data_IF_131915286988
#
_entry.id   IF_131915286988
#
_cell.length_a   1.000
_cell.length_b   1.000
_cell.length_c   1.000
_cell.angle_alpha   90.00
_cell.angle_beta   90.00
_cell.angle_gamma   90.00
#
_symmetry.space_group_name_H-M   'P 1'
#
loop_
_entity.id
_entity.type
_entity.pdbx_description
1 polymer ?
#
# COMPACT_ATOMS: atom_id res chain seq x y z
N UNK A 1 -6.80 10.34 -27.02
CA UNK A 1 -7.37 8.69 -26.72
C UNK A 1 -8.58 8.30 -27.43
N UNK A 2 -9.14 7.48 -27.44
CA UNK A 2 -10.57 7.41 -27.46
C UNK A 2 -11.19 6.41 -26.11
N UNK A 3 -12.07 6.77 -25.78
CA UNK A 3 -12.94 5.85 -24.38
C UNK A 3 -14.15 5.25 -24.94
N UNK A 4 -14.00 3.65 -24.46
CA UNK A 4 -15.48 2.95 -24.45
C UNK A 4 -16.05 2.77 -22.86
N UNK A 5 -17.31 3.31 -22.80
CA UNK A 5 -17.97 3.02 -21.00
C UNK A 5 -19.48 1.84 -21.95
N UNK A 6 -19.07 0.59 -20.84
CA UNK A 6 -19.86 -0.34 -21.13
C UNK A 6 -20.36 -0.85 -19.20
N UNK A 7 -21.61 -0.90 -19.68
CA UNK A 7 -22.86 -1.32 -18.42
C UNK A 7 -22.64 -3.17 -18.71
N UNK A 8 -21.92 -3.79 -17.59
CA UNK A 8 -22.01 -4.99 -18.30
C UNK A 8 -22.57 -5.90 -16.76
N UNK A 9 -23.49 -6.50 -17.01
CA UNK A 9 -23.92 -7.76 -16.30
C UNK A 9 -22.84 -8.99 -15.79
N UNK A 10 -23.59 -9.77 -14.72
CA UNK A 10 -23.39 -10.69 -13.90
C UNK A 10 -22.73 -11.92 -14.77
N UNK A 11 -23.22 -12.38 -16.56
CA UNK A 11 -23.12 -12.68 -16.70
C UNK A 11 -21.72 -12.66 -18.40
N UNK A 12 -21.60 -10.88 -18.23
CA UNK A 12 -20.58 -10.37 -19.11
C UNK A 12 -21.18 -10.24 -20.00
N UNK A 13 -22.57 -9.90 -20.34
CA UNK A 13 -23.21 -9.31 -21.08
C UNK A 13 -23.37 -7.98 -21.15
N UNK A 14 -22.88 -7.18 -22.37
CA UNK A 14 -23.46 -5.86 -22.28
C UNK A 14 -25.09 -5.09 -22.02
N UNK A 15 -24.69 -4.71 -21.36
CA UNK A 15 -26.50 -3.92 -20.66
C UNK A 15 -26.67 -2.93 -21.45
N UNK A 16 -25.69 -2.47 -21.49
CA UNK A 16 -25.93 -0.58 -22.26
C UNK A 16 -24.36 -0.34 -22.29
N UNK A 17 -23.82 0.14 -23.70
CA UNK A 17 -22.65 0.85 -24.38
C UNK A 17 -22.60 2.64 -24.31
N UNK A 18 -22.11 3.54 -24.06
CA UNK A 18 -22.44 4.66 -24.02
C UNK A 18 -20.88 5.07 -24.98
N UNK A 19 -21.62 6.11 -25.89
CA UNK A 19 -20.60 6.52 -26.55
C UNK A 19 -19.75 7.59 -26.18
N UNK A 20 -18.29 7.44 -25.60
CA UNK A 20 -17.53 7.95 -25.08
C UNK A 20 -16.20 9.27 -25.84
N UNK A 21 -16.40 10.20 -26.08
CA UNK A 21 -14.72 10.87 -26.59
C UNK A 21 -14.85 11.89 -25.46
N UNK A 22 -13.77 11.23 -23.64
CA UNK A 22 -13.46 11.99 -23.00
C UNK A 22 -12.10 12.71 -24.31
N UNK A 23 -12.25 14.10 -23.74
CA UNK A 23 -10.78 14.80 -24.61
C UNK A 23 -9.94 14.86 -23.01
N UNK A 24 -8.68 15.07 -23.34
CA UNK A 24 -7.59 14.86 -22.80
C UNK A 24 -7.28 15.85 -21.98
N UNK A 25 -8.36 16.52 -21.95
CA UNK A 25 -8.63 18.27 -21.13
C UNK A 25 -9.27 18.23 -19.79
N UNK A 26 -10.53 17.13 -20.16
CA UNK A 26 -11.49 16.65 -19.22
C UNK A 26 -11.07 15.35 -18.50
N UNK A 27 -10.93 15.65 -16.76
CA UNK A 27 -10.70 15.16 -15.80
C UNK A 27 -12.06 14.45 -15.10
N UNK A 28 -13.20 14.80 -15.74
CA UNK A 28 -14.43 13.92 -15.46
C UNK A 28 -15.23 14.74 -16.49
N UNK A 29 -16.38 13.37 -16.21
CA UNK A 29 -17.65 13.28 -17.24
C UNK A 29 -18.86 12.77 -16.58
N UNK A 30 -19.91 13.39 -16.62
CA UNK A 30 -20.89 12.94 -16.55
C UNK A 30 -21.75 12.21 -17.05
N UNK A 31 -21.83 10.69 -16.92
CA UNK A 31 -23.09 9.79 -17.38
C UNK A 31 -23.86 9.32 -17.36
N UNK A 32 -24.83 9.57 -17.57
CA UNK A 32 -26.29 8.51 -17.43
C UNK A 32 -26.87 7.31 -17.79
N UNK A 33 -26.93 6.78 -17.23
CA UNK A 33 -27.13 5.20 -17.61
C UNK A 33 -28.58 5.12 -17.58
N UNK A 34 -29.37 4.13 -18.30
CA UNK A 34 -30.53 4.51 -18.96
C UNK A 34 -31.03 2.52 -18.33
N UNK A 35 -30.16 1.94 -18.31
CA UNK A 35 -31.13 0.43 -18.14
C UNK A 35 -30.46 0.11 -16.82
N UNK A 36 -31.63 -0.15 -16.78
CA UNK A 36 -31.59 -0.95 -15.10
C UNK A 36 -30.78 -2.12 -14.86
N UNK A 37 -29.70 -2.47 -14.00
CA UNK A 37 -28.92 -3.10 -13.83
C UNK A 37 -28.36 -3.52 -12.31
N UNK A 38 -28.82 -4.75 -11.75
CA UNK A 38 -28.70 -5.08 -10.52
C UNK A 38 -27.09 -5.85 -10.81
N UNK A 39 -26.28 -5.92 -9.71
CA UNK A 39 -24.95 -7.04 -9.21
C UNK A 39 -24.27 -6.15 -10.83
N UNK A 40 -24.32 -5.06 -11.30
CA UNK A 40 -23.53 -5.10 -12.71
C UNK A 40 -21.91 -4.21 -12.58
N UNK A 41 -21.24 -4.28 -13.32
CA UNK A 41 -20.21 -3.48 -13.65
C UNK A 41 -20.12 -2.49 -14.75
N UNK A 42 -19.78 -1.65 -14.24
CA UNK A 42 -19.37 -0.63 -14.87
C UNK A 42 -17.84 -0.72 -15.57
N UNK A 43 -17.76 -1.15 -17.07
CA UNK A 43 -16.58 -1.13 -17.41
C UNK A 43 -15.93 0.34 -18.29
N UNK A 44 -14.69 1.01 -18.24
CA UNK A 44 -13.97 1.83 -18.71
C UNK A 44 -13.11 1.17 -19.52
N UNK A 45 -13.24 1.87 -20.81
CA UNK A 45 -11.64 1.59 -21.75
C UNK A 45 -11.25 2.27 -22.62
N UNK A 46 -10.19 2.83 -22.15
CA UNK A 46 -9.02 3.78 -22.71
C UNK A 46 -8.20 3.32 -23.86
N UNK A 47 -8.60 3.41 -25.18
CA UNK A 47 -7.55 3.12 -26.16
C UNK A 47 -6.93 4.11 -26.76
N UNK A 48 -5.36 4.33 -26.40
CA UNK A 48 -4.60 5.08 -26.48
C UNK A 48 -4.04 5.28 -27.75
N UNK A 49 -3.49 6.12 -28.42
CA UNK A 49 -2.65 6.38 -30.00
C UNK A 49 -1.89 5.18 -30.17
N UNK A 50 -0.94 5.05 -29.22
CA UNK A 50 -0.43 3.90 -29.73
C UNK A 50 -0.53 2.70 -30.11
N UNK A 51 -2.37 2.11 -29.30
CA UNK A 51 -2.98 1.27 -29.67
C UNK A 51 -3.06 0.47 -28.45
N UNK A 52 -2.38 1.07 -27.63
CA UNK A 52 -2.45 0.38 -25.55
C UNK A 52 -3.89 0.69 -25.28
N UNK A 53 -3.99 -0.52 -24.53
CA UNK A 53 -5.85 -0.10 -23.88
C UNK A 53 -5.41 -0.39 -22.47
N UNK A 54 -6.22 0.85 -21.88
CA UNK A 54 -6.42 0.70 -20.23
C UNK A 54 -7.85 0.78 -19.97
N UNK A 55 -7.87 0.07 -18.96
CA UNK A 55 -8.67 -0.48 -18.30
C UNK A 55 -9.35 -0.11 -16.84
N UNK A 56 -10.31 -0.02 -16.58
CA UNK A 56 -10.78 0.49 -15.36
C UNK A 56 -12.42 0.26 -15.06
N UNK A 57 -12.81 -0.58 -13.64
CA UNK A 57 -14.04 -0.97 -13.62
C UNK A 57 -14.53 -0.45 -12.26
N UNK A 58 -15.65 -0.69 -12.17
CA UNK A 58 -17.18 -0.57 -10.95
C UNK A 58 -17.94 -1.09 -10.54
N UNK A 59 -18.40 -1.85 -9.98
CA UNK A 59 -19.55 -2.41 -9.07
C UNK A 59 -20.49 -1.75 -9.03
N UNK A 60 -22.11 -1.70 -9.82
CA UNK A 60 -22.67 -0.51 -10.01
C UNK A 60 -24.44 -1.40 -9.77
N UNK A 61 -24.94 -0.64 -9.13
CA UNK A 61 -26.83 -0.80 -9.34
C UNK A 61 -27.37 0.61 -9.68
N UNK A 62 -27.77 -0.14 -11.39
CA UNK A 62 -28.58 1.33 -11.76
C UNK A 62 -29.95 0.82 -11.80
N UNK A 63 -30.87 1.15 -10.71
CA UNK A 63 -31.72 1.35 -10.40
C UNK A 63 -32.55 2.26 -10.86
N UNK A 64 -34.17 1.89 -11.11
CA UNK A 64 -35.14 2.94 -12.13
C UNK A 64 -35.66 3.95 -10.75
N UNK A 65 -35.66 3.29 -9.29
CA UNK A 65 -36.27 4.71 -7.99
C UNK A 65 -35.56 5.18 -7.80
N UNK A 66 -35.86 6.38 -6.62
CA UNK A 66 -35.11 6.71 -6.10
C UNK A 66 -34.38 5.85 -4.91
N UNK A 67 -32.94 5.35 -5.04
CA UNK A 67 -32.28 4.82 -4.04
C UNK A 67 -32.76 5.53 -2.53
N UNK A 68 -33.20 4.67 -1.58
CA UNK A 68 -33.53 5.32 0.00
C UNK A 68 -32.32 6.42 0.74
N UNK A 69 -32.75 7.30 0.95
CA UNK A 69 -31.92 8.23 1.61
C UNK A 69 -30.56 8.11 2.33
N UNK A 70 -30.76 7.00 2.94
CA UNK A 70 -29.55 5.83 3.80
C UNK A 70 -28.82 4.93 2.95
N UNK A 71 -29.13 4.42 2.36
CA UNK A 71 -28.49 3.80 1.07
C UNK A 71 -27.61 4.31 -0.12
N UNK A 72 -27.90 6.14 -0.13
CA UNK A 72 -27.15 6.54 -1.07
C UNK A 72 -26.01 7.00 -0.61
N UNK A 73 -25.92 7.22 1.13
CA UNK A 73 -24.99 7.90 1.88
C UNK A 73 -24.16 6.34 2.61
N UNK A 74 -24.35 5.21 1.64
CA UNK A 74 -23.58 3.93 2.25
C UNK A 74 -24.10 3.13 3.56
N UNK A 75 -24.99 3.86 4.00
CA UNK A 75 -25.81 3.37 5.17
C UNK A 75 -24.38 4.36 6.42
N UNK A 76 -23.92 5.08 6.00
CA UNK A 76 -23.51 5.82 6.90
C UNK A 76 -23.31 7.16 6.96
N UNK A 77 -24.34 7.10 6.87
CA UNK A 77 -24.63 8.98 6.29
C UNK A 77 -26.36 9.87 6.44
N UNK A 78 -26.60 10.78 6.64
CA UNK A 78 -27.65 11.06 6.47
C UNK A 78 -27.89 12.11 5.31
N UNK A 79 -28.96 12.06 3.91
CA UNK A 79 -29.15 12.96 2.92
C UNK A 79 -29.57 14.22 3.31
N UNK A 80 -28.79 15.28 3.39
CA UNK A 80 -29.29 16.46 3.43
C UNK A 80 -28.92 17.85 2.39
N UNK A 81 -30.24 18.17 1.60
CA UNK A 81 -30.13 19.22 0.68
C UNK A 81 -29.18 18.51 -0.66
N UNK A 82 -29.46 17.34 -1.27
CA UNK A 82 -29.17 16.39 -1.85
C UNK A 82 -27.77 15.88 -1.75
N UNK A 83 -26.82 16.01 -0.39
CA UNK A 83 -25.42 16.09 -0.30
C UNK A 83 -25.41 15.21 1.20
N UNK A 84 -24.38 14.37 0.99
CA UNK A 84 -24.67 13.27 2.32
C UNK A 84 -23.59 14.11 3.58
N UNK A 85 -24.64 14.03 4.27
CA UNK A 85 -23.92 14.12 5.96
C UNK A 85 -23.30 12.97 6.45
N UNK A 86 -21.91 12.92 6.53
CA UNK A 86 -21.36 11.86 7.00
C UNK A 86 -21.19 11.51 8.48
N UNK A 87 -21.26 10.28 8.77
CA UNK A 87 -20.97 9.91 10.02
C UNK A 87 -19.67 10.60 10.88
N UNK A 88 -19.54 10.53 11.73
CA UNK A 88 -17.79 10.55 12.37
C UNK A 88 -17.40 9.49 12.10
N UNK A 89 -15.65 9.63 11.70
CA UNK A 89 -14.95 8.85 10.72
C UNK A 89 -15.08 8.19 9.49
N UNK A 90 -16.42 8.74 8.50
CA UNK A 90 -16.86 8.74 7.40
C UNK A 90 -16.59 9.85 6.30
N UNK A 91 -16.35 9.64 5.19
CA UNK A 91 -16.10 10.62 4.62
C UNK A 91 -16.44 10.45 2.73
N UNK A 92 -16.45 11.36 1.83
CA UNK A 92 -16.40 11.12 0.83
C UNK A 92 -17.63 11.97 0.28
N UNK A 93 -18.31 11.52 -1.34
CA UNK A 93 -19.63 12.03 -1.83
C UNK A 93 -20.84 11.53 -1.24
N UNK A 94 -20.40 9.90 -0.82
CA UNK A 94 -21.81 8.88 -0.58
C UNK A 94 -20.80 8.41 0.70
N UNK A 95 -20.08 9.12 1.75
CA UNK A 95 -19.87 8.47 3.02
C UNK A 95 -18.94 7.21 2.93
N UNK A 96 -18.78 7.07 1.63
CA UNK A 96 -18.01 5.46 1.52
C UNK A 96 -16.56 5.47 2.02
N UNK A 97 -15.61 6.26 1.98
CA UNK A 97 -14.28 5.82 2.80
C UNK A 97 -14.44 6.31 4.48
N UNK A 98 -13.91 5.54 4.95
CA UNK A 98 -13.50 5.61 6.30
C UNK A 98 -12.01 6.77 6.66
N UNK A 99 -11.63 7.51 7.40
CA UNK A 99 -10.84 7.74 7.81
C UNK A 99 -10.31 7.53 9.34
N UNK A 100 -9.27 7.14 8.97
CA UNK A 100 -8.61 6.35 10.00
C UNK A 100 -8.17 7.05 11.22
N UNK A 101 -8.25 8.37 11.17
CA UNK A 101 -7.93 9.27 12.54
C UNK A 101 -8.97 10.66 12.70
N UNK A 102 -9.65 11.29 13.40
CA UNK A 102 -9.77 12.30 13.46
C UNK A 102 -9.20 13.57 14.27
N UNK A 103 -8.13 13.08 15.09
CA UNK A 103 -7.32 13.80 15.90
C UNK A 103 -6.40 12.64 16.46
N UNK A 104 -5.33 13.90 16.81
CA UNK A 104 -4.10 12.99 17.30
C UNK A 104 -4.43 11.85 18.63
N UNK A 105 -5.17 12.25 19.18
CA UNK A 105 -5.50 11.14 19.98
C UNK A 105 -6.30 10.05 19.91
N UNK A 106 -6.60 9.82 18.38
CA UNK A 106 -6.60 8.59 17.78
C UNK A 106 -5.52 7.27 17.62
N UNK A 107 -4.41 8.52 17.26
CA UNK A 107 -2.81 7.94 17.06
C UNK A 107 -2.13 7.69 18.47
N UNK A 108 -2.30 6.45 18.60
CA UNK A 108 -1.62 5.90 20.02
C UNK A 108 0.01 6.42 19.73
N UNK A 109 0.46 5.85 21.16
CA UNK A 109 2.00 6.27 21.27
C UNK A 109 2.72 7.53 20.37
N UNK A 110 2.12 8.45 21.00
CA UNK A 110 2.52 9.65 20.24
C UNK A 110 2.77 10.00 18.89
N UNK A 111 1.85 9.12 18.06
CA UNK A 111 1.50 9.88 16.56
C UNK A 111 0.50 10.40 16.05
N UNK A 112 0.54 11.13 14.93
CA UNK A 112 -0.15 12.50 14.44
C UNK A 112 -1.05 12.06 13.36
N UNK A 113 -2.45 12.77 13.79
CA UNK A 113 -3.29 12.65 12.83
C UNK A 113 -3.00 12.84 11.53
N UNK A 114 -2.76 12.67 10.23
CA UNK A 114 -2.22 13.86 9.39
C UNK A 114 -3.63 13.58 8.30
N UNK A 115 -3.92 15.02 7.59
CA UNK A 115 -4.49 15.17 6.67
C UNK A 115 -3.36 14.06 5.26
N UNK A 116 -4.59 13.86 3.99
CA UNK A 116 -4.38 13.33 2.63
C UNK A 116 -5.70 13.47 1.82
N UNK A 117 -5.56 15.47 1.39
CA UNK A 117 -6.27 16.04 0.93
C UNK A 117 -6.71 15.08 -0.47
N UNK A 118 -6.01 14.34 -1.19
CA UNK A 118 -5.93 13.97 -2.06
C UNK A 118 -6.21 12.75 -2.55
N UNK A 119 -5.79 11.31 -1.11
CA UNK A 119 -6.25 9.91 -1.11
C UNK A 119 -7.56 9.90 -1.03
N UNK A 120 -7.88 9.04 -0.94
CA UNK A 120 -9.24 8.27 -0.69
C UNK A 120 -9.59 7.86 0.98
N UNK A 121 -8.54 7.61 1.24
CA UNK A 121 -8.64 7.99 3.28
C UNK A 121 -8.08 9.53 3.37
N UNK A 122 -8.62 10.25 4.10
CA UNK A 122 -8.47 11.57 3.85
C UNK A 122 -7.36 11.92 5.15
N UNK A 123 -7.72 10.93 6.45
CA UNK A 123 -6.64 11.12 7.05
C UNK A 123 -6.46 10.27 7.97
N UNK A 124 -4.95 10.18 8.40
CA UNK A 124 -4.35 9.11 8.59
C UNK A 124 -3.15 9.25 9.50
N UNK A 125 -3.16 7.97 10.45
CA UNK A 125 -2.26 8.22 11.31
C UNK A 125 -0.43 7.84 10.82
N UNK A 126 0.12 9.04 11.38
CA UNK A 126 1.76 9.01 10.77
C UNK A 126 2.39 8.92 12.70
N UNK A 127 3.16 7.58 12.33
CA UNK A 127 3.48 6.92 13.78
C UNK A 127 5.22 7.29 13.95
N UNK A 128 5.20 7.58 15.15
CA UNK A 128 6.24 8.03 15.97
C UNK A 128 7.62 6.57 15.60
N UNK A 129 8.74 7.03 16.08
CA UNK A 129 9.83 5.78 15.30
C UNK A 129 9.65 5.12 16.58
N UNK A 130 9.56 3.47 16.08
CA UNK A 130 9.71 2.24 16.64
C UNK A 130 8.43 2.10 17.39
N UNK A 131 7.27 2.59 16.55
CA UNK A 131 5.73 1.95 16.53
C UNK A 131 5.19 2.28 15.23
N UNK A 132 4.22 1.40 14.48
CA UNK A 132 3.88 1.37 13.30
C UNK A 132 2.30 1.02 13.31
N UNK A 133 1.94 0.67 12.33
CA UNK A 133 0.03 0.26 12.02
C UNK A 133 -0.95 1.09 12.16
N UNK A 134 -2.12 0.71 11.58
CA UNK A 134 -3.24 2.12 10.90
C UNK A 134 -3.54 2.94 12.70
N UNK A 135 -3.21 2.67 13.92
CA UNK A 135 -3.45 3.72 15.11
C UNK A 135 -1.91 3.74 15.63
N UNK A 136 -0.61 3.06 15.19
CA UNK A 136 0.78 3.46 15.86
C UNK A 136 0.29 2.43 17.23
N UNK A 137 -0.28 1.32 17.15
CA UNK A 137 -0.42 0.60 18.19
C UNK A 137 0.44 -0.77 17.67
N UNK A 138 1.29 -1.03 17.36
CA UNK A 138 2.06 -1.87 16.89
C UNK A 138 3.56 -1.81 17.51
N UNK A 139 4.65 -2.57 17.81
CA UNK A 139 5.90 -2.08 17.55
C UNK A 139 6.64 -3.72 17.60
N UNK A 140 7.76 -3.47 17.40
CA UNK A 140 8.42 -4.23 17.00
C UNK A 140 9.39 -4.87 18.56
N UNK A 141 9.50 -6.08 18.67
CA UNK A 141 9.82 -6.73 19.99
C UNK A 141 11.21 -7.21 19.90
N UNK A 142 11.71 -6.20 19.61
CA UNK A 142 13.36 -6.46 19.68
C UNK A 142 14.44 -5.70 19.99
N UNK A 143 16.13 -5.75 20.91
CA UNK A 143 16.32 -4.71 20.88
C UNK A 143 17.77 -4.56 19.77
N UNK A 144 17.79 -3.47 19.97
CA UNK A 144 18.83 -3.00 18.71
C UNK A 144 20.05 -3.96 18.46
N UNK A 145 20.54 -4.55 17.29
CA UNK A 145 21.93 -5.45 16.99
C UNK A 145 22.42 -4.25 16.21
N UNK A 146 23.78 -4.66 15.76
CA UNK A 146 24.62 -4.02 15.16
C UNK A 146 24.10 -3.69 13.59
N UNK A 147 23.30 -4.11 13.43
CA UNK A 147 23.29 -3.72 11.77
C UNK A 147 21.91 -3.28 11.46
N UNK A 148 20.84 -2.82 12.64
CA UNK A 148 19.30 -1.56 13.00
C UNK A 148 19.29 -1.46 14.28
N UNK A 149 18.83 -0.11 14.16
CA UNK A 149 18.69 0.18 15.75
C UNK A 149 16.98 0.74 16.20
N UNK A 150 16.56 -0.20 16.46
CA UNK A 150 15.16 -0.69 16.89
C UNK A 150 14.60 0.15 17.62
N UNK A 151 15.39 0.59 18.66
CA UNK A 151 14.73 1.41 19.92
C UNK A 151 14.78 3.06 19.92
N UNK A 152 15.93 3.53 19.47
CA UNK A 152 16.23 5.04 18.44
C UNK A 152 17.05 5.22 18.08
N UNK A 153 16.78 6.00 16.84
CA UNK A 153 18.04 6.53 15.85
C UNK A 153 19.41 6.77 16.55
N UNK A 154 20.37 6.19 17.24
CA UNK A 154 21.69 6.10 17.72
C UNK A 154 22.38 7.25 16.49
N UNK A 155 22.95 8.11 17.19
CA UNK A 155 23.39 9.01 16.07
C UNK A 155 25.21 8.40 16.27
N UNK A 156 25.67 7.69 17.23
CA UNK A 156 26.77 7.30 17.80
C UNK A 156 27.72 6.17 16.97
N UNK A 157 27.03 5.13 16.51
CA UNK A 157 27.46 4.04 16.58
C UNK A 157 27.02 3.32 14.64
N UNK A 158 26.01 3.98 14.25
CA UNK A 158 25.40 3.45 13.02
C UNK A 158 25.67 4.75 11.89
N UNK A 159 26.45 4.19 10.65
CA UNK A 159 26.90 5.20 9.92
C UNK A 159 26.06 5.90 8.79
N UNK A 160 24.78 4.79 8.56
CA UNK A 160 23.88 5.51 7.84
C UNK A 160 22.41 5.81 8.55
N UNK A 161 21.91 7.51 8.54
CA UNK A 161 21.11 8.09 8.81
C UNK A 161 21.11 8.05 10.04
N UNK A 162 21.98 6.83 11.49
CA UNK A 162 21.58 6.68 12.53
C UNK A 162 21.25 5.33 12.28
N UNK A 163 20.30 4.95 11.67
CA UNK A 163 19.50 3.71 11.53
C UNK A 163 19.68 2.51 11.19
N UNK A 164 20.89 2.05 10.31
CA UNK A 164 21.58 0.98 10.31
C UNK A 164 22.54 0.87 9.48
N UNK A 165 23.20 -0.36 9.62
CA UNK A 165 24.36 -0.62 8.93
C UNK A 165 24.48 -1.25 7.68
N UNK A 166 24.53 -0.33 6.40
CA UNK A 166 24.79 -1.58 5.10
C UNK A 166 25.72 -2.43 5.13
N UNK A 167 26.62 -2.92 5.47
CA UNK A 167 27.73 -3.85 5.43
C UNK A 167 26.74 -5.46 6.15
N UNK A 168 25.66 -5.20 6.73
CA UNK A 168 24.49 -5.70 7.26
C UNK A 168 23.47 -6.78 5.66
N UNK A 169 23.07 -6.07 5.20
CA UNK A 169 22.56 -6.32 4.57
C UNK A 169 22.96 -6.24 2.66
N UNK A 170 22.14 -7.01 1.81
CA UNK A 170 22.53 -6.98 0.41
C UNK A 170 21.99 -5.81 -0.37
N UNK A 171 22.85 -4.87 -0.98
CA UNK A 171 22.52 -3.50 -1.83
C UNK A 171 21.98 -4.04 -3.08
N UNK A 172 20.86 -3.29 -3.95
CA UNK A 172 20.13 -3.24 -4.80
C UNK A 172 19.84 -1.95 -5.36
N UNK A 173 20.88 -1.39 -6.14
CA UNK A 173 20.63 -0.18 -6.91
C UNK A 173 19.81 -0.17 -8.09
N UNK A 174 18.54 0.36 -7.71
CA UNK A 174 17.68 0.43 -8.42
C UNK A 174 17.56 1.54 -9.69
N UNK A 175 18.10 2.97 -9.28
CA UNK A 175 18.51 3.80 -10.36
C UNK A 175 19.85 5.03 -9.83
N UNK A 176 20.05 5.54 -10.21
CA UNK A 176 21.23 6.55 -9.62
C UNK A 176 21.24 6.91 -8.23
N UNK A 177 20.17 7.37 -7.62
CA UNK A 177 19.51 7.73 -6.78
C UNK A 177 18.99 6.73 -5.70
N UNK A 178 18.00 5.83 -6.22
CA UNK A 178 17.22 4.91 -5.03
C UNK A 178 17.70 3.37 -5.11
N UNK A 179 17.88 2.81 -3.77
CA UNK A 179 18.37 1.97 -3.19
C UNK A 179 17.47 1.11 -2.62
N UNK A 180 17.61 -0.26 -2.17
CA UNK A 180 17.14 -1.15 -1.70
C UNK A 180 18.01 -1.99 -0.82
N UNK A 181 18.04 -2.21 -0.29
CA UNK A 181 18.66 -3.32 1.08
C UNK A 181 17.99 -4.02 1.77
N UNK A 182 18.57 -5.15 1.82
CA UNK A 182 17.67 -6.29 2.11
C UNK A 182 18.23 -7.37 2.93
N UNK A 183 18.40 -8.10 3.79
CA UNK A 183 18.53 -9.24 4.80
C UNK A 183 17.47 -10.23 5.03
N UNK A 184 17.77 -11.51 4.92
CA UNK A 184 16.90 -12.00 5.61
C UNK A 184 17.48 -12.65 7.13
N UNK A 185 16.63 -12.32 8.10
CA UNK A 185 16.50 -13.00 9.61
C UNK A 185 15.50 -13.65 9.79
N UNK A 186 15.96 -15.02 10.69
CA UNK A 186 15.55 -15.95 10.60
C UNK A 186 14.19 -16.58 9.38
N UNK A 187 13.10 -16.25 9.86
CA UNK A 187 12.09 -16.41 8.61
C UNK A 187 11.69 -15.47 8.09
N UNK A 188 12.33 -14.05 8.20
CA UNK A 188 11.90 -12.93 7.55
C UNK A 188 12.40 -12.27 7.35
N UNK A 189 12.26 -11.90 6.07
CA UNK A 189 13.14 -10.89 5.51
C UNK A 189 13.21 -9.24 6.22
N UNK A 190 13.88 -8.55 6.34
CA UNK A 190 14.45 -6.95 6.66
C UNK A 190 14.79 -6.84 5.26
N UNK A 191 14.14 -5.28 4.82
CA UNK A 191 14.08 -4.74 3.51
C UNK A 191 14.30 -3.51 3.84
N UNK A 192 14.77 -2.30 3.25
CA UNK A 192 15.16 -0.86 3.79
C UNK A 192 15.18 -0.36 2.12
N UNK A 193 14.16 0.66 1.92
CA UNK A 193 14.44 1.79 1.08
C UNK A 193 15.11 2.56 1.31
N UNK A 194 16.02 3.35 0.58
CA UNK A 194 16.53 4.50 0.59
C UNK A 194 16.12 5.22 -0.56
N UNK A 195 15.16 6.22 -1.02
CA UNK A 195 14.77 7.11 -1.95
C UNK A 195 15.02 8.35 -1.98
N UNK A 196 15.40 9.12 -2.74
CA UNK A 196 15.32 10.05 -2.52
C UNK A 196 13.74 10.60 -3.64
N UNK A 197 13.16 10.67 -2.06
CA UNK A 197 12.10 11.74 -2.51
C UNK A 197 11.71 12.36 -0.84
N UNK A 198 10.45 13.34 -0.74
CA UNK A 198 10.11 14.03 0.43
C UNK A 198 8.93 13.21 0.74
N UNK A 199 8.26 12.75 -0.30
CA UNK A 199 6.74 12.66 0.34
C UNK A 199 6.40 10.74 0.02
N UNK A 200 6.52 10.16 -0.97
CA UNK A 200 6.07 8.96 -0.57
C UNK A 200 6.68 7.49 -1.39
N UNK A 201 6.84 6.58 -0.91
CA UNK A 201 7.78 5.62 -2.09
C UNK A 201 6.78 4.54 -1.92
N UNK A 202 7.28 3.22 -3.03
CA UNK A 202 6.76 1.99 -2.75
C UNK A 202 7.64 0.66 -3.29
N UNK A 203 7.06 0.37 -2.81
CA UNK A 203 7.60 -1.41 -2.94
C UNK A 203 6.86 -2.71 -3.57
N UNK A 204 6.74 -2.96 -4.35
CA UNK A 204 5.91 -4.19 -4.93
C UNK A 204 6.16 -5.31 -5.61
N UNK A 205 6.07 -6.32 -5.27
CA UNK A 205 6.58 -7.97 -5.72
C UNK A 205 5.45 -8.58 -5.82
N UNK A 206 5.76 -9.53 -6.80
CA UNK A 206 5.41 -11.13 -6.92
C UNK A 206 6.33 -11.97 -7.82
N UNK A 207 5.40 -13.62 -7.43
CA UNK A 207 6.58 -14.63 -8.43
C UNK A 207 6.76 -14.21 -9.48
N UNK A 208 7.90 -14.37 -10.03
CA UNK A 208 8.42 -14.52 -11.15
C UNK A 208 7.96 -15.16 -12.35
N UNK A 209 7.39 -16.43 -11.56
CA UNK A 209 6.32 -17.35 -12.53
C UNK A 209 5.06 -17.58 -11.26
N UNK A 210 3.88 -16.68 -11.89
CA UNK A 210 2.75 -16.60 -11.62
C UNK A 210 1.60 -16.81 -12.61
N UNK A 211 0.75 -17.39 -12.44
CA UNK A 211 -0.47 -18.48 -13.32
C UNK A 211 -1.33 -16.61 -13.66
N UNK A 212 -1.39 -16.54 -14.99
CA UNK A 212 -2.69 -15.58 -15.80
C UNK A 212 -3.45 -15.60 -14.90
N UNK A 213 -3.81 -16.84 -14.48
CA UNK A 213 -5.39 -16.93 -13.55
C UNK A 213 -5.79 -15.60 -12.09
N UNK A 214 -4.33 -15.60 -12.10
CA UNK A 214 -4.62 -14.67 -10.65
C UNK A 214 -5.11 -12.86 -10.85
N UNK A 215 -5.89 -12.66 -12.34
CA UNK A 215 -6.11 -11.82 -12.67
C UNK A 215 -8.23 -11.94 -12.42
N UNK A 216 -8.29 -13.53 -11.82
CA UNK A 216 -9.36 -13.58 -11.76
C UNK A 216 -9.47 -13.64 -9.80
N UNK A 217 -8.85 -12.96 -9.37
CA UNK A 217 -8.53 -12.62 -7.79
C UNK A 217 -9.05 -11.08 -8.16
N UNK A 218 -10.03 -10.93 -6.75
CA UNK A 218 -10.44 -11.74 -5.62
C UNK A 218 -11.48 -12.48 -6.51
N UNK A 219 -11.58 -14.13 -6.20
CA UNK A 219 -12.47 -15.12 -6.62
C UNK A 219 -13.62 -14.91 -5.71
N UNK A 220 -14.71 -14.28 -6.12
CA UNK A 220 -15.87 -13.94 -5.55
C UNK A 220 -17.15 -15.31 -5.55
N UNK A 221 -16.70 -16.20 -6.27
CA UNK A 221 -17.50 -16.98 -6.16
C UNK A 221 -17.68 -18.08 -5.67
N UNK A 222 -17.08 -18.44 -4.05
CA UNK A 222 -17.08 -19.29 -3.44
C UNK A 222 -17.20 -19.38 -1.59
N UNK A 223 -18.15 -17.89 -1.20
CA UNK A 223 -18.27 -18.44 0.38
C UNK A 223 -19.57 -18.39 0.37
N UNK A 224 -19.91 -19.91 -0.38
CA UNK A 224 -20.95 -20.46 -0.23
C UNK A 224 -21.03 -21.93 1.04
N UNK A 225 -19.92 -22.19 1.45
CA UNK A 225 -19.69 -23.25 1.99
C UNK A 225 -18.18 -23.55 2.60
N UNK A 226 -19.01 -22.81 3.85
CA UNK A 226 -18.07 -22.73 5.60
C UNK A 226 -17.94 -21.95 6.09
N UNK A 227 -19.05 -21.21 7.13
CA UNK A 227 -18.65 -20.32 8.07
C UNK A 227 -19.01 -20.75 8.99
N UNK A 228 -17.80 -20.26 10.32
CA UNK A 228 -17.63 -20.63 11.68
C UNK A 228 -18.59 -19.46 12.22
N UNK A 229 -19.12 -20.29 13.67
CA UNK A 229 -20.02 -19.19 14.16
C UNK A 229 -19.66 -18.19 14.36
N UNK A 230 -18.00 -17.89 14.63
CA UNK A 230 -17.65 -16.59 15.14
C UNK A 230 -17.79 -15.76 13.92
N UNK A 231 -17.70 -16.33 12.53
CA UNK A 231 -17.99 -15.27 11.39
C UNK A 231 -19.31 -14.69 11.17
N UNK A 232 -20.02 -15.33 11.93
CA UNK A 232 -21.85 -14.95 11.77
C UNK A 232 -21.28 -13.85 12.86
N UNK A 233 -20.92 -13.39 13.71
CA UNK A 233 -20.52 -12.15 14.86
C UNK A 233 -19.89 -10.99 13.58
N UNK A 234 -19.10 -11.42 13.20
CA UNK A 234 -18.17 -10.18 12.14
C UNK A 234 -18.83 -10.08 11.00
N UNK A 235 -19.77 -10.90 9.95
CA UNK A 235 -20.47 -10.12 9.53
C UNK A 235 -21.81 -9.49 8.78
N UNK A 236 -22.64 -8.90 10.63
CA UNK A 236 -23.30 -8.09 10.96
C UNK A 236 -23.15 -6.39 10.50
N UNK A 237 -22.55 -6.53 9.67
CA UNK A 237 -21.69 -4.56 9.08
C UNK A 237 -21.43 -4.61 7.86
N UNK A 238 -21.47 -5.35 6.79
CA UNK A 238 -20.94 -5.63 5.63
C UNK A 238 -21.93 -5.71 4.42
N UNK A 239 -21.65 -4.56 3.39
CA UNK A 239 -22.20 -4.48 2.21
C UNK A 239 -22.46 -5.71 1.26
N UNK A 240 -23.84 -6.37 0.75
CA UNK A 240 -23.25 -7.32 -0.02
C UNK A 240 -22.57 -7.46 -1.05
N UNK A 241 -21.72 -7.89 -0.83
CA UNK A 241 -20.02 -7.96 -2.40
C UNK A 241 -20.93 -8.32 -3.22
N UNK A 242 -20.87 -7.98 -4.53
CA UNK A 242 -21.39 -8.22 -5.93
C UNK A 242 -20.75 -9.50 -6.78
N UNK A 243 -21.28 -9.80 -7.61
CA UNK A 243 -21.13 -11.10 -7.83
C UNK A 243 -20.22 -10.65 -8.57
N UNK A 244 -18.81 -10.97 -9.42
CA UNK A 244 -17.65 -10.49 -10.55
C UNK A 244 -18.64 -11.41 -11.46
N UNK A 245 -18.17 -10.77 -12.93
CA UNK A 245 -18.25 -11.98 -14.20
C UNK A 245 -17.41 -12.35 -14.00
N UNK A 246 -18.00 -14.29 -14.53
CA UNK A 246 -16.63 -15.19 -14.70
C UNK A 246 -14.68 -14.88 -15.02
N UNK A 247 -15.00 -14.19 -15.98
CA UNK A 247 -13.59 -13.44 -16.50
C UNK A 247 -13.22 -12.30 -16.14
N UNK A 248 -13.66 -11.49 -14.53
CA UNK A 248 -13.52 -10.17 -13.74
C UNK A 248 -13.50 -9.28 -15.25
N UNK A 249 -14.15 -8.92 -16.22
CA UNK A 249 -14.46 -8.26 -16.98
C UNK A 249 -12.77 -8.05 -17.93
N UNK A 250 -11.76 -9.44 -18.08
CA UNK A 250 -11.12 -9.77 -19.16
C UNK A 250 -11.60 -10.66 -20.34
N UNK A 251 -10.89 -10.11 -21.56
CA UNK A 251 -11.12 -10.45 -23.01
C UNK A 251 -10.44 -11.92 -22.36
N UNK A 252 -11.18 -13.32 -23.23
CA UNK A 252 -10.13 -14.54 -23.45
C UNK A 252 -8.70 -14.23 -24.11
N UNK A 253 -8.49 -13.40 -24.63
CA UNK A 253 -6.78 -12.85 -25.22
C UNK A 253 -6.59 -12.06 -23.94
N UNK A 254 -7.29 -11.11 -22.89
CA UNK A 254 -6.56 -10.42 -21.91
C UNK A 254 -6.20 -11.62 -20.88
N UNK A 255 -6.69 -13.44 -20.80
CA UNK A 255 -6.60 -14.07 -19.67
C UNK A 255 -5.36 -14.72 -19.99
N UNK A 256 -5.02 -14.59 -21.68
CA UNK A 256 -4.43 -15.53 -22.22
C UNK A 256 -2.91 -14.82 -22.22
N UNK A 257 -3.30 -13.37 -21.80
CA UNK A 257 -1.37 -12.84 -22.51
C UNK A 257 -1.19 -12.94 -21.23
N UNK A 258 0.49 -12.29 -21.05
CA UNK A 258 1.23 -12.32 -20.22
C UNK A 258 0.91 -11.41 -19.25
N UNK A 259 1.58 -11.57 -18.08
CA UNK A 259 1.50 -10.80 -17.19
C UNK A 259 1.85 -9.27 -17.08
N UNK A 260 1.85 -7.94 -17.15
CA UNK A 260 2.06 -7.29 -17.00
C UNK A 260 2.13 -7.03 -15.80
N UNK A 261 3.96 -6.08 -15.17
CA UNK A 261 4.26 -5.85 -14.23
C UNK A 261 3.44 -5.66 -13.02
N UNK A 262 2.23 -4.63 -13.07
CA UNK A 262 1.57 -4.07 -11.82
C UNK A 262 0.58 -5.13 -12.04
N UNK A 263 0.23 -6.55 -12.78
CA UNK A 263 -0.47 -7.42 -12.61
C UNK A 263 -0.42 -8.21 -11.15
N UNK A 264 -1.51 -8.53 -10.30
CA UNK A 264 -1.25 -9.47 -9.27
C UNK A 264 -0.01 -9.15 -8.00
N UNK A 265 0.13 -7.33 -7.33
CA UNK A 265 1.32 -7.47 -6.80
C UNK A 265 0.81 -7.24 -5.86
N UNK A 266 1.27 -7.45 -4.68
CA UNK A 266 1.51 -7.68 -3.10
C UNK A 266 2.62 -5.75 -3.04
N UNK A 267 2.60 -5.02 -2.29
CA UNK A 267 2.55 -3.29 -2.63
C UNK A 267 2.69 -2.93 -1.21
N UNK A 268 3.92 -2.82 -0.30
CA UNK A 268 3.99 -1.44 0.24
C UNK A 268 4.07 -0.42 0.10
N UNK A 269 3.35 0.46 0.38
CA UNK A 269 2.92 2.28 0.18
C UNK A 269 3.86 2.71 1.29
N UNK A 270 4.12 3.71 1.53
CA UNK A 270 5.03 4.12 2.84
C UNK A 270 5.32 6.01 2.50
N UNK A 271 5.17 7.00 3.61
CA UNK A 271 5.17 8.30 3.75
C UNK A 271 6.39 7.98 4.96
N UNK A 272 6.99 9.44 4.97
CA UNK A 272 7.87 9.85 6.21
C UNK A 272 7.41 11.35 6.04
N UNK A 273 6.71 12.00 7.51
CA UNK A 273 6.55 13.00 7.29
C UNK A 273 6.97 13.53 8.82
N UNK A 274 7.76 14.45 8.75
CA UNK A 274 8.03 15.20 9.91
C UNK A 274 9.07 13.94 11.25
N UNK A 275 9.55 13.31 10.55
CA UNK A 275 10.37 12.25 11.28
C UNK A 275 9.53 11.10 11.52
N UNK A 276 7.91 11.13 10.99
CA UNK A 276 6.49 10.20 11.64
C UNK A 276 6.53 9.15 9.86
N UNK A 277 6.23 7.80 10.37
CA UNK A 277 6.16 6.67 9.29
C UNK A 277 4.53 7.02 9.31
N UNK A 278 4.29 6.63 7.94
CA UNK A 278 2.89 6.63 7.27
C UNK A 278 3.49 4.99 6.41
N UNK A 279 2.72 3.80 6.97
CA UNK A 279 3.28 2.85 5.85
C UNK A 279 1.82 1.54 6.28
N UNK A 280 1.27 1.16 5.03
CA UNK A 280 0.27 0.03 5.08
C UNK A 280 0.85 -0.79 3.58
N UNK A 281 0.10 -2.04 3.76
CA UNK A 281 0.25 -2.98 2.93
C UNK A 281 -0.99 -2.70 1.63
N UNK A 282 -0.83 -3.09 0.26
CA UNK A 282 -1.51 -2.76 -0.27
C UNK A 282 -1.78 -3.67 -1.72
N UNK A 283 -2.87 -4.05 -2.67
CA UNK A 283 -2.27 -5.05 -3.41
C UNK A 283 -2.91 -4.40 -4.50
N UNK A 284 -2.32 -4.59 -6.10
CA UNK A 284 -2.86 -4.36 -6.99
C UNK A 284 -3.35 -5.40 -8.04
N UNK A 285 -4.48 -5.84 -8.48
CA UNK A 285 -4.60 -6.75 -9.46
C UNK A 285 -4.87 -6.32 -10.96
N UNK A 286 -4.03 -5.36 -10.93
CA UNK A 286 -3.96 -5.19 -12.53
C UNK A 286 -3.40 -3.76 -12.70
N UNK A 287 -3.48 -2.57 -13.50
CA UNK A 287 -2.85 -0.93 -14.19
C UNK A 287 -3.43 -0.53 -12.81
N UNK A 288 -4.45 -0.49 -12.13
CA UNK A 288 -5.29 0.21 -11.32
C UNK A 288 -4.50 0.95 -10.29
N UNK A 289 -5.24 1.58 -9.63
CA UNK A 289 -4.54 2.43 -8.53
C UNK A 289 -4.53 1.49 -6.95
N UNK A 290 -3.74 0.94 -6.87
CA UNK A 290 -3.54 -0.36 -5.44
C UNK A 290 -4.19 0.30 -4.30
N UNK A 291 -5.04 -0.76 -4.07
CA UNK A 291 -6.11 -0.32 -3.02
C UNK A 291 -5.76 -1.42 -1.45
N UNK A 292 -5.92 -0.42 -0.44
CA UNK A 292 -5.38 -1.56 1.06
C UNK A 292 -5.66 -2.84 0.82
N UNK A 293 -4.94 -4.06 1.71
CA UNK A 293 -5.47 -5.44 1.36
C UNK A 293 -6.84 -5.57 1.98
N UNK A 294 -7.63 -4.83 3.25
CA UNK A 294 -8.48 -4.87 3.66
C UNK A 294 -9.59 -4.59 2.79
N UNK A 295 -9.43 -4.32 1.55
CA UNK A 295 -10.24 -4.42 0.06
C UNK A 295 -10.70 -5.41 -0.28
N UNK A 296 -9.74 -6.56 0.00
CA UNK A 296 -9.46 -7.73 -0.58
C UNK A 296 -9.63 -8.92 0.24
N UNK A 297 -9.97 -8.53 1.41
CA UNK A 297 -9.65 -9.48 2.46
C UNK A 297 -8.42 -9.94 3.11
N UNK A 298 -7.65 -9.11 2.73
CA UNK A 298 -5.98 -9.04 3.45
C UNK A 298 -5.67 -8.15 4.72
N UNK A 299 -4.62 -8.94 5.34
CA UNK A 299 -4.72 -8.65 6.88
C UNK A 299 -3.27 -7.43 6.72
N UNK A 300 -2.69 -6.80 7.56
CA UNK A 300 -1.30 -6.24 7.57
C UNK A 300 -0.78 -7.38 8.01
N UNK A 301 0.52 -7.18 6.82
CA UNK A 301 1.51 -8.81 7.45
C UNK A 301 2.85 -8.02 7.99
N UNK A 302 2.96 -6.73 8.65
CA UNK A 302 4.24 -6.25 8.76
C UNK A 302 4.66 -6.68 10.19
N UNK A 303 5.83 -7.23 10.75
CA UNK A 303 6.33 -7.30 11.79
C UNK A 303 7.11 -6.07 12.33
N UNK A 304 7.69 -5.73 11.85
CA UNK A 304 8.31 -4.11 12.40
C UNK A 304 8.04 -3.39 11.06
N UNK A 305 8.18 -1.97 11.32
CA UNK A 305 8.52 -0.47 9.88
C UNK A 305 9.17 0.66 11.03
N UNK A 306 9.99 1.42 10.39
CA UNK A 306 10.49 2.17 10.70
C UNK A 306 10.69 3.41 9.51
N UNK A 307 10.30 4.41 9.86
CA UNK A 307 10.66 5.40 8.48
C UNK A 307 11.66 7.04 9.10
N UNK A 308 12.46 7.14 8.20
CA UNK A 308 13.10 8.53 8.93
C UNK A 308 13.23 9.48 7.44
N UNK A 309 13.53 10.54 7.58
CA UNK A 309 13.39 11.49 6.32
C UNK A 309 14.59 12.60 6.90
N UNK A 310 16.11 12.35 6.01
CA UNK A 310 17.08 13.31 6.18
C UNK A 310 17.51 13.76 4.86
N UNK A 311 18.09 15.04 4.38
CA UNK A 311 18.81 15.32 3.38
C UNK A 311 17.70 15.29 2.13
N UNK A 312 16.13 14.99 2.19
CA UNK A 312 15.81 15.27 1.33
C UNK A 312 15.45 13.95 0.41
N UNK A 313 15.30 12.93 1.42
CA UNK A 313 15.03 11.22 0.74
C UNK A 313 14.14 10.97 2.26
N UNK A 314 13.94 10.12 1.80
CA UNK A 314 13.25 9.36 2.81
C UNK A 314 13.92 7.21 2.63
N UNK A 315 13.80 7.26 4.06
CA UNK A 315 14.35 6.10 4.77
C UNK A 315 13.22 5.19 5.00
N UNK A 316 12.79 4.23 4.45
CA UNK A 316 11.57 3.40 5.30
C UNK A 316 12.58 1.58 5.41
N UNK A 317 12.31 1.36 6.63
CA UNK A 317 12.14 -0.20 6.75
C UNK A 317 11.43 -1.00 7.13
N UNK A 318 10.70 -2.25 6.54
CA UNK A 318 9.80 -3.15 6.71
C UNK A 318 10.47 -4.58 7.27
N UNK A 319 10.11 -5.37 8.32
CA UNK A 319 9.94 -6.78 8.22
C UNK A 319 8.97 -7.49 7.86
N UNK A 320 8.85 -8.35 7.22
CA UNK A 320 7.39 -9.54 7.53
C UNK A 320 8.16 -10.66 6.60
N UNK A 321 7.40 -11.48 7.14
CA UNK A 321 7.68 -13.34 7.00
C UNK A 321 7.82 -13.69 5.67
N UNK A 322 9.13 -14.57 5.08
CA UNK A 322 9.28 -15.06 3.79
C UNK A 322 8.06 -15.61 3.13
N UNK A 323 7.40 -16.34 3.84
CA UNK A 323 6.17 -17.09 3.88
C UNK A 323 4.69 -16.65 4.42
N UNK A 324 4.42 -15.88 3.47
CA UNK A 324 2.90 -15.61 3.87
C UNK A 324 2.29 -16.03 2.53
N UNK A 325 1.36 -16.23 3.26
CA UNK A 325 0.25 -17.20 1.87
C UNK A 325 -1.48 -16.17 2.40
N UNK A 326 -1.43 -15.03 2.08
CA UNK A 326 -2.94 -14.20 2.02
C UNK A 326 -3.46 -14.53 0.77
N UNK A 327 -4.79 -13.89 0.60
CA UNK A 327 -4.95 -14.15 -1.43
C UNK A 327 -4.77 -12.66 -1.75
N UNK A 328 -4.10 -11.65 -1.04
CA UNK A 328 -3.57 -10.63 -1.54
C UNK A 328 -1.92 -10.83 -1.87
N UNK A 329 -1.06 -11.56 -0.77
CA UNK A 329 0.06 -11.80 -0.51
C UNK A 329 0.64 -12.62 -1.08
N UNK A 330 2.19 -11.88 -1.04
CA UNK A 330 2.90 -13.15 -2.06
C UNK A 330 4.22 -13.32 -1.43
N UNK A 331 5.04 -14.26 -1.84
CA UNK A 331 6.00 -14.74 -0.92
C UNK A 331 7.46 -14.26 -1.37
N UNK A 332 8.14 -13.41 -0.35
CA UNK A 332 9.16 -12.46 -0.50
C UNK A 332 10.78 -13.77 -0.65
N UNK A 333 10.56 -14.98 -0.62
CA UNK A 333 11.72 -15.48 -1.26
C UNK A 333 11.36 -16.80 -0.77
N UNK A 334 12.70 -18.02 -0.86
CA UNK A 334 13.92 -17.92 -1.05
C UNK A 334 14.32 -17.34 -2.40
N UNK A 335 13.49 -17.48 -3.26
CA UNK A 335 13.49 -17.51 -4.98
C UNK A 335 13.24 -15.80 -5.28
N UNK A 336 14.15 -16.04 -6.91
CA UNK A 336 14.26 -14.49 -7.20
C UNK A 336 12.60 -14.16 -7.54
N UNK A 337 12.08 -12.91 -7.26
CA UNK A 337 10.70 -12.03 -7.45
C UNK A 337 10.74 -11.16 -8.18
N UNK A 338 9.72 -10.77 -8.62
CA UNK A 338 9.37 -9.81 -9.83
C UNK A 338 9.04 -8.35 -9.04
N UNK A 339 10.19 -7.41 -9.20
CA UNK A 339 10.05 -6.31 -8.43
C UNK A 339 9.36 -5.24 -9.10
N UNK A 340 8.24 -4.25 -8.16
CA UNK A 340 8.06 -2.78 -9.20
C UNK A 340 8.31 -1.80 -7.98
N UNK A 341 8.81 -1.05 -8.17
CA UNK A 341 8.94 0.35 -7.28
C UNK A 341 8.33 1.75 -7.57
N UNK A 342 8.57 2.18 -6.93
CA UNK A 342 8.32 3.71 -7.32
C UNK A 342 8.03 4.75 -6.59
N UNK A 343 8.30 5.99 -6.87
CA UNK A 343 8.51 7.15 -5.77
C UNK A 343 7.15 8.52 -6.40
N UNK A 344 6.86 8.94 -5.67
CA UNK A 344 6.17 10.32 -6.03
C UNK A 344 6.85 11.85 -4.98
N UNK A 345 6.71 13.02 -5.48
CA UNK A 345 6.76 14.40 -4.56
C UNK A 345 5.56 15.05 -4.53
N UNK A 346 4.75 14.26 -4.08
CA UNK A 346 2.86 15.28 -4.46
C UNK A 346 2.42 14.18 -3.42
N UNK A 347 1.15 14.26 -3.96
CA UNK A 347 0.47 12.90 -3.07
C UNK A 347 0.71 11.72 -3.20
N UNK A 348 0.29 11.05 -2.50
CA UNK A 348 0.84 9.56 -2.12
C UNK A 348 0.13 8.62 -3.49
N UNK A 349 0.62 7.93 -4.45
CA UNK A 349 -0.20 7.30 -5.17
C UNK A 349 -0.46 7.85 -6.53
N UNK A 350 -0.38 9.42 -6.11
CA UNK A 350 -0.10 10.04 -7.75
C UNK A 350 1.36 10.38 -8.56
N UNK A 351 1.10 10.67 -10.01
CA UNK A 351 2.31 10.48 -10.27
C UNK A 351 3.71 9.56 -10.65
N UNK A 352 3.34 8.74 -11.34
CA UNK A 352 3.97 7.00 -11.65
C UNK A 352 4.97 7.50 -12.72
N UNK A 353 5.11 8.70 -13.07
CA UNK A 353 5.93 9.35 -14.26
C UNK A 353 7.06 9.15 -14.62
N UNK A 354 7.51 9.11 -15.90
CA UNK A 354 9.35 9.04 -16.10
C UNK A 354 9.81 8.23 -15.10
N UNK A 355 11.09 8.52 -14.48
CA UNK A 355 12.09 7.61 -13.64
C UNK A 355 11.82 7.46 -12.15
N UNK A 356 10.68 7.94 -12.17
CA UNK A 356 10.25 7.71 -10.14
C UNK A 356 9.90 6.50 -10.34
N UNK A 357 10.14 5.59 -11.17
CA UNK A 357 9.17 3.77 -11.14
C UNK A 357 9.98 3.39 -12.08
N UNK A 358 10.36 1.99 -11.84
CA UNK A 358 10.80 0.56 -12.24
C UNK A 358 10.58 -0.98 -12.32
N UNK A 359 11.11 -1.69 -13.00
CA UNK A 359 10.91 -2.97 -12.11
C UNK A 359 12.06 -3.34 -12.92
N UNK A 360 11.90 -4.76 -11.59
CA UNK A 360 13.74 -5.45 -11.76
C UNK A 360 13.31 -6.92 -11.08
N UNK A 361 14.36 -7.83 -11.38
CA UNK A 361 14.09 -8.83 -10.93
C UNK A 361 15.08 -9.08 -9.78
N UNK A 362 14.93 -9.36 -8.47
CA UNK A 362 16.17 -9.47 -7.15
C UNK A 362 15.26 -10.25 -6.26
N UNK A 363 16.40 -11.12 -5.74
CA UNK A 363 16.75 -11.75 -4.58
C UNK A 363 16.41 -11.21 -3.21
N UNK A 364 15.59 -10.78 -2.23
CA UNK A 364 15.54 -10.41 -1.60
C UNK A 364 15.94 -10.95 0.12
N UNK A 365 16.11 -12.21 -0.22
CA UNK A 365 15.68 -13.00 1.28
C UNK A 365 16.85 -13.49 1.16
N UNK A 366 18.16 -13.24 0.88
CA UNK A 366 19.11 -13.79 0.79
C UNK A 366 20.16 -13.34 2.59
N UNK A 367 20.74 -14.79 2.90
CA UNK A 367 22.03 -14.44 4.39
C UNK A 367 22.67 -13.86 4.14
N UNK A 368 22.95 -12.62 4.65
CA UNK A 368 24.58 -11.62 4.52
C UNK A 368 25.23 -11.84 5.73
N UNK A 369 26.26 -12.69 5.75
CA UNK A 369 27.25 -13.02 6.78
C UNK A 369 28.34 -11.78 6.94
N UNK A 370 27.85 -11.28 8.10
CA UNK A 370 29.16 -10.28 8.43
C UNK A 370 30.26 -10.78 9.91
N UNK A 371 31.48 -10.64 9.56
CA UNK A 371 32.22 -10.79 11.02
C UNK A 371 32.50 -8.96 11.57
N UNK A 372 31.51 -9.16 12.36
CA UNK A 372 32.19 -7.72 13.23
C UNK A 372 33.53 -7.88 14.13
N UNK A 373 34.95 -7.92 14.01
CA UNK A 373 36.07 -7.50 14.76
C UNK A 373 35.72 -7.22 16.01
N UNK A 374 35.27 -7.68 17.05
CA UNK A 374 35.19 -7.03 18.85
C UNK A 374 36.68 -6.27 18.44
N UNK A 375 36.36 -5.29 19.06
CA UNK A 375 37.83 -4.14 19.66
C UNK A 375 38.65 -6.02 20.70
N UNK A 376 39.73 -6.02 20.27
CA UNK A 376 40.15 -6.67 21.19
C UNK A 376 40.38 -5.74 22.29
N UNK A 377 39.60 -6.18 23.53
CA UNK A 377 39.69 -5.64 25.15
C UNK A 377 40.93 -5.85 25.84
N UNK A 378 41.97 -4.89 25.46
CA UNK A 378 43.31 -4.59 25.76
C UNK A 378 42.50 -4.69 27.00
N UNK A 379 42.75 -6.01 28.03
CA UNK A 379 42.78 -5.87 29.79
C UNK A 379 43.93 -4.87 29.97
N UNK A 380 43.85 -3.21 29.77
CA UNK A 380 44.88 -2.51 30.82
C UNK A 380 44.03 -1.54 31.53
N UNK A 381 43.97 -1.98 32.65
CA UNK A 381 43.74 -0.93 33.93
C UNK A 381 43.39 0.53 33.85
N UNK A 382 43.46 0.72 32.83
CA UNK A 382 43.96 2.07 32.76
C UNK A 382 42.46 3.44 33.05
N UNK A 383 42.58 3.98 34.13
CA UNK A 383 41.11 4.65 33.97
C UNK A 383 42.13 6.41 34.21
N UNK A 384 40.90 6.70 32.85
CA UNK A 384 41.61 8.11 32.34
C UNK A 384 40.21 8.94 33.08
N UNK A 385 40.99 9.75 34.02
CA UNK A 385 40.35 11.22 34.60
C UNK A 385 40.09 12.25 33.71
N UNK A 386 39.00 12.82 33.16
CA UNK A 386 38.90 13.96 32.83
C UNK A 386 39.00 15.41 33.16
N UNK A 387 39.75 16.43 33.96
CA UNK A 387 39.10 17.44 34.25
C UNK A 387 37.93 18.52 33.71
N UNK A 388 36.80 18.30 34.21
CA UNK A 388 36.13 19.54 33.69
C UNK A 388 36.30 20.79 33.98
N UNK A 389 36.67 21.81 33.46
CA UNK A 389 37.02 23.08 33.67
C UNK A 389 35.43 23.63 34.03
N UNK A 390 34.82 23.99 34.58
CA UNK A 390 33.45 25.05 34.85
C UNK A 390 34.12 26.33 34.32
N UNK A 391 34.11 26.93 33.46
CA UNK A 391 34.19 28.77 33.88
C UNK A 391 32.97 28.93 34.36
N UNK A 392 32.85 29.06 35.71
CA UNK A 392 31.85 30.02 36.12
C UNK A 392 31.90 31.71 35.44
N UNK A 393 30.81 32.01 34.76
CA UNK A 393 30.80 33.05 34.34
C UNK A 393 30.66 34.34 35.17
N UNK A 394 31.08 35.75 35.02
CA UNK A 394 30.95 37.18 36.19
C UNK A 394 29.93 37.30 35.32
#
# INVERSE_FOLDING_TARGET
STYRIRLVDSDGLTVEQLPGVITEAETFQLIKLRSPCEQCMLLIEQVMQNGKVFRSCADVNVVRTSVQANEQCSQRGSLMNATCQCESGFTGNQCQYFSQCETNDDCLNGGICGDQPDSLIKKRCFCSYGFFGQRCDQKFNSQNDHCFAYDEPVAADLPMYGMFNPRCYQRHDLSANDRIYSRRVDNEVEVILDFETKNWLSLGWRPTELSTSCRLFPILEDTRGRISEMDQVARREFVAKPVMPKNNGFTELGLRSSLHAMDCVDIIMASVRNGRLFISDFYSRDRSTPLEDYWYDGEMSLSAAYGTQQDGRSVVMFRRELREFEPTDHPLGPNEILIVWSKGDSEMGSNFQGTNRGVEKLRLAEVVNVTFEQPSISATNELAFGVKNVVHGK
#
